data_IF_587282212366
#
_entry.id   IF_587282212366
#
_cell.length_a   1.000
_cell.length_b   1.000
_cell.length_c   1.000
_cell.angle_alpha   90.00
_cell.angle_beta   90.00
_cell.angle_gamma   90.00
#
_symmetry.space_group_name_H-M   'P 1'
#
loop_
_entity.id
_entity.type
_entity.pdbx_description
1 polymer ?
#
# COMPACT_ATOMS: atom_id res chain seq x y z
N UNK A 1 35.86 59.01 -10.51
CA UNK A 1 35.53 57.28 -10.09
C UNK A 1 34.40 57.17 -10.07
N UNK A 2 34.23 55.69 -10.99
CA UNK A 2 33.39 54.77 -11.14
C UNK A 2 32.02 55.18 -10.95
N UNK A 3 30.96 55.54 -11.40
CA UNK A 3 29.51 55.01 -10.95
C UNK A 3 29.20 53.57 -12.18
N UNK A 4 28.48 52.92 -12.01
CA UNK A 4 28.62 51.32 -12.55
C UNK A 4 26.88 51.44 -12.58
N UNK A 5 26.64 51.69 -14.19
CA UNK A 5 24.70 51.28 -14.13
C UNK A 5 25.04 50.36 -14.92
N UNK A 6 24.91 49.01 -14.40
CA UNK A 6 24.31 47.81 -15.18
C UNK A 6 23.51 47.82 -16.47
N UNK A 7 23.82 47.77 -17.55
CA UNK A 7 22.91 47.78 -18.52
C UNK A 7 22.22 46.24 -18.40
N UNK A 8 21.21 46.54 -17.44
CA UNK A 8 20.45 44.47 -17.85
C UNK A 8 19.90 44.66 -19.14
N UNK A 9 20.42 43.83 -19.78
CA UNK A 9 19.45 43.45 -21.01
C UNK A 9 18.28 42.77 -20.85
N UNK A 10 16.91 43.08 -21.23
CA UNK A 10 15.75 42.54 -21.45
C UNK A 10 16.30 41.55 -21.72
N UNK A 11 15.54 40.42 -21.03
CA UNK A 11 15.77 38.94 -22.30
C UNK A 11 14.61 38.76 -22.21
N UNK A 12 14.45 38.96 -23.54
CA UNK A 12 13.35 38.76 -24.26
C UNK A 12 12.82 37.04 -24.19
N UNK A 13 13.62 35.93 -23.84
CA UNK A 13 13.03 35.04 -23.76
C UNK A 13 12.15 34.25 -22.72
N UNK A 14 10.83 33.90 -23.28
CA UNK A 14 9.73 33.59 -22.83
C UNK A 14 9.98 32.08 -22.43
N UNK A 15 10.37 32.02 -21.16
CA UNK A 15 11.32 30.41 -20.76
C UNK A 15 10.18 29.24 -21.02
N UNK A 16 9.79 28.93 -21.75
CA UNK A 16 8.55 27.49 -21.43
C UNK A 16 8.66 26.33 -21.00
N UNK A 17 8.35 26.36 -19.57
CA UNK A 17 9.08 24.71 -18.64
C UNK A 17 8.18 24.12 -19.16
N UNK A 18 8.65 22.63 -19.36
CA UNK A 18 8.22 21.20 -20.23
C UNK A 18 6.62 21.48 -19.59
N UNK A 19 6.84 21.15 -18.21
CA UNK A 19 5.26 21.00 -16.86
C UNK A 19 4.58 22.18 -16.93
N UNK A 20 5.11 23.51 -17.18
CA UNK A 20 3.41 24.39 -16.59
C UNK A 20 3.16 24.66 -18.24
N UNK A 21 3.13 24.38 -19.34
CA UNK A 21 2.26 24.27 -20.08
C UNK A 21 0.84 23.48 -20.58
N UNK A 22 1.08 22.22 -19.53
CA UNK A 22 0.10 21.10 -19.76
C UNK A 22 -1.86 21.46 -19.18
N UNK A 23 -1.53 22.46 -18.31
CA UNK A 23 -2.87 23.37 -17.75
C UNK A 23 -3.17 24.26 -18.49
N UNK A 24 -3.92 23.31 -19.70
CA UNK A 24 -5.00 24.51 -19.91
C UNK A 24 -5.99 24.86 -19.22
N UNK A 25 -5.91 26.16 -18.43
CA UNK A 25 -7.14 26.68 -17.90
C UNK A 25 -8.59 26.99 -18.57
N UNK A 26 -9.54 25.83 -18.41
CA UNK A 26 -10.89 26.20 -19.36
C UNK A 26 -11.14 27.72 -18.19
N UNK A 27 -11.28 28.65 -19.27
CA UNK A 27 -11.65 29.63 -19.89
C UNK A 27 -12.15 29.51 -20.78
N UNK A 28 -13.47 29.55 -21.41
CA UNK A 28 -13.73 29.04 -22.50
C UNK A 28 -14.04 30.72 -23.77
N UNK A 29 -12.66 30.51 -24.35
CA UNK A 29 -12.18 31.85 -25.22
C UNK A 29 -13.43 31.50 -26.46
N UNK A 30 -14.14 31.97 -26.84
CA UNK A 30 -15.17 32.38 -27.68
C UNK A 30 -14.75 32.77 -28.85
N UNK A 31 -13.25 32.22 -29.36
CA UNK A 31 -12.89 32.58 -30.60
C UNK A 31 -12.55 30.99 -31.09
N UNK A 32 -13.49 30.05 -31.53
CA UNK A 32 -13.45 29.08 -32.28
C UNK A 32 -12.41 29.52 -33.86
N UNK A 33 -11.35 29.38 -33.96
CA UNK A 33 -10.44 29.03 -35.03
C UNK A 33 -10.53 27.78 -35.83
N UNK A 34 -11.10 27.52 -36.58
CA UNK A 34 -11.71 25.92 -37.00
C UNK A 34 -9.98 24.79 -36.61
N UNK A 35 -8.96 25.42 -36.73
CA UNK A 35 -7.56 24.70 -35.97
C UNK A 35 -7.71 24.03 -34.97
N UNK A 36 -8.14 25.16 -33.80
CA UNK A 36 -8.37 24.81 -32.56
C UNK A 36 -9.25 24.13 -32.14
N UNK A 37 -10.92 23.95 -32.86
CA UNK A 37 -11.64 22.63 -32.66
C UNK A 37 -10.98 21.52 -32.90
N UNK A 38 -10.50 21.19 -34.50
CA UNK A 38 -9.90 20.14 -34.96
C UNK A 38 -9.01 19.52 -34.04
N UNK A 39 -7.71 19.94 -33.88
CA UNK A 39 -7.10 19.90 -32.49
C UNK A 39 -7.69 18.95 -31.43
N UNK A 40 -8.35 19.83 -30.73
CA UNK A 40 -9.17 19.33 -29.19
C UNK A 40 -10.01 17.65 -30.06
N UNK A 41 -11.08 17.99 -31.16
CA UNK A 41 -11.32 16.75 -31.56
C UNK A 41 -10.07 15.46 -31.91
N UNK A 42 -8.99 15.37 -32.36
CA UNK A 42 -7.92 14.81 -32.73
C UNK A 42 -7.60 14.25 -31.23
N UNK A 43 -6.96 15.46 -30.54
CA UNK A 43 -7.37 14.94 -28.88
C UNK A 43 -8.22 14.03 -28.46
N UNK A 44 -9.14 14.13 -28.07
CA UNK A 44 -10.44 13.33 -27.78
C UNK A 44 -10.34 11.86 -28.71
N UNK A 45 -10.41 11.71 -29.51
CA UNK A 45 -10.21 10.43 -30.40
C UNK A 45 -9.02 9.77 -30.14
N UNK A 46 -7.95 10.29 -30.02
CA UNK A 46 -6.81 9.26 -30.00
C UNK A 46 -6.86 9.14 -27.70
N UNK A 47 -7.40 10.07 -27.67
CA UNK A 47 -7.69 9.59 -25.97
C UNK A 47 -8.41 8.07 -25.53
N UNK A 48 -9.51 8.23 -26.73
CA UNK A 48 -10.45 7.15 -26.79
C UNK A 48 -9.22 5.72 -26.79
N UNK A 49 -8.62 5.81 -27.81
CA UNK A 49 -8.24 5.03 -28.53
C UNK A 49 -6.90 4.56 -27.09
N UNK A 50 -6.34 5.22 -27.12
CA UNK A 50 -5.44 5.21 -25.96
C UNK A 50 -6.18 4.10 -24.42
N UNK A 51 -7.64 4.05 -24.38
CA UNK A 51 -8.47 4.05 -23.59
C UNK A 51 -8.36 2.26 -23.40
N UNK A 52 -7.64 1.41 -22.19
CA UNK A 52 -7.84 0.20 -22.54
C UNK A 52 -9.05 -0.48 -21.51
N UNK A 53 -10.14 -0.42 -22.15
CA UNK A 53 -11.44 -1.10 -21.50
C UNK A 53 -11.43 -2.77 -21.22
N UNK A 54 -10.05 -3.35 -21.15
CA UNK A 54 -10.07 -4.50 -20.81
C UNK A 54 -9.48 -4.57 -19.17
N UNK A 55 -8.81 -3.35 -19.06
CA UNK A 55 -7.88 -3.06 -17.60
C UNK A 55 -9.39 -2.43 -16.88
N UNK A 56 -9.86 -1.40 -17.60
CA UNK A 56 -11.10 -0.93 -16.43
C UNK A 56 -11.85 -2.34 -16.05
N UNK A 57 -12.63 -3.04 -16.66
CA UNK A 57 -12.80 -4.17 -15.85
C UNK A 57 -11.99 -5.44 -15.53
N UNK A 58 -11.06 -5.18 -15.45
CA UNK A 58 -9.72 -5.82 -14.75
C UNK A 58 -10.30 -5.94 -12.91
N UNK A 59 -10.62 -4.09 -12.47
CA UNK A 59 -10.75 -3.93 -11.09
C UNK A 59 -12.52 -4.16 -10.54
N UNK A 60 -12.41 -5.34 -10.02
CA UNK A 60 -13.94 -5.73 -9.56
C UNK A 60 -13.90 -4.96 -8.49
N UNK A 61 -15.02 -4.32 -8.52
CA UNK A 61 -15.81 -2.85 -7.22
C UNK A 61 -16.80 -3.88 -6.40
N UNK A 62 -16.59 -4.89 -5.25
CA UNK A 62 -17.88 -5.78 -4.83
C UNK A 62 -19.16 -4.52 -4.84
N UNK A 63 -19.98 -5.68 -4.25
CA UNK A 63 -21.33 -4.90 -3.80
C UNK A 63 -20.85 -4.87 -2.06
N UNK A 64 -21.98 -4.02 -1.28
CA UNK A 64 -21.93 -4.52 0.12
C UNK A 64 -21.97 -5.58 0.05
N UNK A 65 -23.16 -6.33 0.06
CA UNK A 65 -23.49 -7.91 0.29
C UNK A 65 -22.06 -8.98 -0.14
N UNK A 66 -21.58 -8.47 -1.15
CA UNK A 66 -20.47 -9.32 -1.28
C UNK A 66 -19.37 -9.27 -0.63
N UNK A 67 -19.29 -8.11 -0.06
CA UNK A 67 -18.00 -7.91 0.98
C UNK A 67 -18.41 -8.27 2.29
N UNK A 68 -19.88 -8.29 3.00
CA UNK A 68 -20.23 -8.73 3.83
C UNK A 68 -19.94 -10.38 4.24
N UNK A 69 -20.32 -11.03 2.64
CA UNK A 69 -20.19 -12.37 2.42
C UNK A 69 -18.50 -12.87 2.99
N UNK A 70 -17.55 -12.07 2.22
CA UNK A 70 -16.46 -12.70 1.92
C UNK A 70 -16.30 -12.37 3.90
N UNK A 71 -16.23 -11.38 4.48
CA UNK A 71 -16.22 -11.29 5.60
C UNK A 71 -16.75 -12.00 6.51
N UNK A 72 -18.04 -12.86 6.38
CA UNK A 72 -18.66 -13.97 7.13
C UNK A 72 -17.41 -15.19 6.94
N UNK A 73 -17.03 -15.19 5.71
CA UNK A 73 -16.29 -16.62 5.24
C UNK A 73 -14.90 -16.48 6.00
N UNK A 74 -14.49 -15.54 5.75
CA UNK A 74 -12.85 -15.20 6.59
C UNK A 74 -13.22 -15.08 8.08
N UNK A 75 -14.18 -14.95 8.37
CA UNK A 75 -14.22 -15.50 10.30
C UNK A 75 -14.48 -16.40 10.50
N UNK A 76 -14.96 -17.21 9.48
CA UNK A 76 -15.37 -18.93 9.95
C UNK A 76 -13.86 -19.33 9.80
N UNK A 77 -12.95 -18.75 8.83
CA UNK A 77 -11.92 -19.82 8.62
C UNK A 77 -10.69 -19.29 9.23
N UNK A 78 -10.87 -17.76 10.17
CA UNK A 78 -10.38 -17.79 11.37
C UNK A 78 -10.37 -18.22 12.76
N UNK A 79 -11.91 -18.61 12.37
CA UNK A 79 -12.22 -19.51 14.08
C UNK A 79 -11.64 -21.02 14.13
N UNK A 80 -11.84 -21.44 13.10
CA UNK A 80 -11.46 -22.53 12.61
C UNK A 80 -9.76 -23.55 12.40
N UNK A 81 -9.05 -21.78 12.15
CA UNK A 81 -7.31 -22.01 12.42
C UNK A 81 -7.20 -21.74 13.60
N UNK A 82 -8.01 -20.86 14.16
CA UNK A 82 -7.56 -20.75 15.76
C UNK A 82 -8.28 -22.16 16.60
N UNK A 83 -8.69 -23.04 16.73
CA UNK A 83 -9.66 -23.53 17.16
C UNK A 83 -8.29 -25.08 16.61
N UNK A 84 -7.86 -25.36 15.31
CA UNK A 84 -7.16 -26.24 15.01
C UNK A 84 -5.34 -25.88 15.54
N UNK A 85 -5.08 -24.90 15.37
CA UNK A 85 -4.36 -24.14 16.42
C UNK A 85 -4.08 -24.99 18.42
N UNK A 86 -5.22 -24.17 18.93
CA UNK A 86 -5.60 -25.13 19.83
C UNK A 86 -5.93 -26.36 20.16
N UNK A 87 -6.06 -27.13 19.32
CA UNK A 87 -6.52 -28.34 19.11
C UNK A 87 -5.28 -29.42 18.65
N UNK A 88 -4.25 -28.77 18.25
CA UNK A 88 -3.12 -28.89 18.03
C UNK A 88 -2.03 -28.59 19.00
N UNK A 89 -2.06 -29.15 20.71
CA UNK A 89 -0.86 -29.17 21.50
C UNK A 89 -1.38 -29.12 22.82
N UNK A 90 -3.11 -29.61 22.77
CA UNK A 90 -3.32 -29.48 24.08
C UNK A 90 -4.02 -30.83 24.66
N UNK A 91 -3.74 -31.64 23.63
CA UNK A 91 -3.85 -33.16 24.40
C UNK A 91 -2.73 -33.60 24.86
N UNK A 92 -2.83 -33.84 26.16
CA UNK A 92 -1.43 -34.60 27.29
C UNK A 92 -1.19 -35.82 26.61
N UNK A 93 0.02 -35.68 26.51
CA UNK A 93 1.11 -36.85 25.61
C UNK A 93 2.11 -37.43 27.28
N UNK A 94 1.34 -38.31 27.95
CA UNK A 94 1.98 -39.28 28.91
C UNK A 94 3.63 -39.20 28.69
N UNK A 95 4.38 -39.04 29.06
CA UNK A 95 5.83 -39.43 28.67
C UNK A 95 6.28 -40.02 30.09
N UNK A 96 6.94 -41.27 29.73
CA UNK A 96 7.67 -41.74 30.95
C UNK A 96 8.53 -40.73 31.39
N UNK A 97 8.60 -41.28 33.01
CA UNK A 97 9.35 -40.79 34.07
C UNK A 97 10.79 -40.86 33.82
N UNK A 98 11.63 -39.86 33.38
CA UNK A 98 12.81 -40.33 33.62
C UNK A 98 13.32 -40.65 35.03
N UNK A 99 14.63 -41.67 34.79
CA UNK A 99 14.87 -42.33 36.05
C UNK A 99 15.61 -41.00 37.11
N UNK A 100 15.64 -40.63 37.79
CA UNK A 100 16.40 -39.83 38.59
C UNK A 100 17.94 -40.52 38.97
N UNK A 101 18.53 -40.21 38.65
CA UNK A 101 19.71 -40.87 39.28
C UNK A 101 20.47 -40.30 40.13
N UNK A 102 20.61 -40.69 41.32
CA UNK A 102 20.51 -40.46 42.52
C UNK A 102 22.00 -39.66 43.04
N UNK A 103 21.96 -38.63 42.56
CA UNK A 103 23.39 -38.21 42.87
C UNK A 103 23.61 -36.68 43.10
N UNK A 104 22.59 -35.80 43.28
CA UNK A 104 22.17 -34.94 43.70
C UNK A 104 21.10 -34.55 44.77
N UNK A 105 21.42 -35.82 45.74
CA UNK A 105 20.74 -35.91 47.59
C UNK A 105 21.62 -35.77 48.70
N UNK A 106 22.89 -35.77 48.14
CA UNK A 106 24.14 -35.74 49.34
C UNK A 106 24.84 -34.65 49.82
N UNK A 107 24.35 -33.17 49.16
CA UNK A 107 25.12 -32.02 49.02
C UNK A 107 24.23 -31.23 50.20
N UNK A 108 22.68 -31.49 50.44
CA UNK A 108 22.50 -31.09 51.82
C UNK A 108 21.91 -31.20 52.65
N UNK A 109 22.24 -32.41 52.98
CA UNK A 109 22.28 -32.84 54.22
C UNK A 109 23.47 -32.76 55.43
N UNK A 110 24.41 -31.62 55.94
CA UNK A 110 25.12 -31.58 56.27
C UNK A 110 25.21 -29.87 57.24
N UNK A 111 23.72 -29.76 57.61
CA UNK A 111 24.28 -28.13 58.44
C UNK A 111 23.64 -28.52 59.76
N UNK A 112 22.15 -29.40 59.60
CA UNK A 112 21.00 -29.05 60.93
C UNK A 112 21.23 -29.86 62.25
N UNK A 113 22.51 -30.48 62.78
CA UNK A 113 22.29 -31.15 64.27
C UNK A 113 23.64 -31.20 64.94
N UNK A 114 23.54 -29.63 65.38
CA UNK A 114 24.59 -28.97 66.51
C UNK A 114 23.89 -27.56 66.74
N UNK A 115 23.10 -28.08 68.02
CA UNK A 115 22.25 -27.04 68.77
C UNK A 115 21.75 -27.71 70.12
#
# INVERSE_FOLDING_TARGET
>A
MTDATSRQKARTSVRYSTYSVTAPSVAPTTGTNDSATNEIREIATGLDRMENKALASQRVALSEEKTENLHRLALGAKIDRALDRRMKSQDAVMRPRAKKTTAATTADQVDEKAG
#
